data_IF_315149666108
#
_entry.id   IF_315149666108
#
_cell.length_a   1.000
_cell.length_b   1.000
_cell.length_c   1.000
_cell.angle_alpha   90.00
_cell.angle_beta   90.00
_cell.angle_gamma   90.00
#
_symmetry.space_group_name_H-M   'P 1'
#
loop_
_entity.id
_entity.type
_entity.pdbx_description
1 polymer ?
#
# COMPACT_ATOMS: atom_id res chain seq x y z
N UNK A 1 -2.93 -0.71 -30.18
CA UNK A 1 -1.98 -1.11 -29.08
C UNK A 1 -0.38 -0.27 -29.24
N UNK A 2 -0.05 0.59 -27.87
CA UNK A 2 0.96 1.57 -28.01
C UNK A 2 2.09 0.21 -28.95
N UNK A 3 2.79 1.15 -29.52
CA UNK A 3 4.07 0.53 -29.65
C UNK A 3 5.09 0.38 -28.62
N UNK A 4 4.99 -0.80 -27.81
CA UNK A 4 5.65 -1.38 -27.08
C UNK A 4 7.48 -0.71 -27.07
N UNK A 5 8.00 -1.57 -28.32
CA UNK A 5 9.09 -1.75 -28.70
C UNK A 5 9.61 0.16 -29.00
N UNK A 6 8.91 0.63 -29.72
CA UNK A 6 9.33 2.02 -29.58
C UNK A 6 9.37 2.77 -28.33
N UNK A 7 8.49 2.31 -27.25
CA UNK A 7 8.41 2.89 -25.88
C UNK A 7 9.87 3.06 -25.24
N UNK A 8 10.42 1.17 -25.31
CA UNK A 8 11.27 0.76 -24.47
C UNK A 8 12.62 1.23 -24.78
N UNK A 9 12.51 1.83 -26.92
CA UNK A 9 13.98 2.10 -27.14
C UNK A 9 14.40 3.53 -26.80
N UNK A 10 13.14 4.03 -26.35
CA UNK A 10 13.34 5.08 -25.53
C UNK A 10 14.34 5.10 -24.41
N UNK A 11 14.32 4.37 -23.53
CA UNK A 11 15.50 3.65 -22.64
C UNK A 11 16.97 3.36 -23.06
N UNK A 12 17.92 4.30 -22.44
CA UNK A 12 19.14 3.63 -23.31
C UNK A 12 19.36 1.91 -22.61
N UNK A 13 18.92 2.05 -21.29
CA UNK A 13 18.84 0.67 -20.97
C UNK A 13 18.57 -1.01 -21.20
N UNK A 14 17.25 -0.64 -22.07
CA UNK A 14 16.37 -1.34 -22.41
C UNK A 14 16.68 -1.43 -24.32
N UNK A 15 17.48 -1.19 -24.87
CA UNK A 15 17.81 -1.20 -26.45
C UNK A 15 17.97 -2.34 -26.63
N UNK A 16 19.20 -3.04 -26.06
CA UNK A 16 19.70 -4.57 -26.28
C UNK A 16 18.88 -5.58 -25.48
N UNK A 17 17.62 -5.40 -25.21
CA UNK A 17 16.61 -6.00 -24.75
C UNK A 17 16.40 -7.80 -25.41
N UNK A 18 16.89 -9.01 -24.69
CA UNK A 18 16.58 -10.39 -25.27
C UNK A 18 15.07 -10.79 -24.81
N UNK A 19 14.78 -10.29 -24.06
CA UNK A 19 13.12 -11.02 -23.56
C UNK A 19 12.09 -9.35 -23.29
N UNK A 20 11.03 -9.84 -23.41
CA UNK A 20 10.17 -8.80 -22.93
C UNK A 20 9.16 -9.83 -22.46
N UNK A 21 8.58 -10.04 -21.31
CA UNK A 21 7.37 -10.48 -20.54
C UNK A 21 6.67 -9.94 -19.65
N UNK A 22 5.50 -9.66 -19.49
CA UNK A 22 4.17 -9.16 -18.84
C UNK A 22 4.33 -9.97 -17.63
N UNK A 23 4.30 -8.99 -16.30
CA UNK A 23 4.21 -9.39 -15.19
C UNK A 23 3.02 -9.60 -14.91
N UNK A 24 2.32 -10.34 -14.01
CA UNK A 24 0.91 -10.67 -13.55
C UNK A 24 0.94 -10.07 -12.74
N UNK A 25 -0.38 -9.71 -12.06
CA UNK A 25 -0.87 -9.14 -10.93
C UNK A 25 -1.23 -7.73 -10.51
N UNK A 26 -0.80 -6.80 -11.68
CA UNK A 26 -1.48 -5.03 -11.42
C UNK A 26 -2.39 -4.85 -12.34
N UNK A 27 -2.98 -4.19 -10.71
CA UNK A 27 -4.51 -3.36 -10.92
C UNK A 27 -4.56 -2.44 -11.04
N UNK A 28 -3.81 -1.67 -11.25
CA UNK A 28 -3.74 0.12 -11.86
C UNK A 28 -2.67 0.43 -12.88
N UNK A 29 -1.42 -1.01 -13.48
CA UNK A 29 -0.46 -0.68 -14.26
C UNK A 29 0.30 -1.85 -15.33
N UNK A 30 0.36 -1.73 -16.31
CA UNK A 30 1.27 -3.09 -16.61
C UNK A 30 2.40 -3.02 -16.38
N UNK A 31 2.76 -3.95 -15.64
CA UNK A 31 4.37 -4.17 -15.68
C UNK A 31 4.69 -5.32 -16.80
N UNK A 32 6.15 -5.30 -17.00
CA UNK A 32 7.41 -6.07 -18.29
C UNK A 32 8.43 -6.45 -17.34
N UNK A 33 8.74 -7.68 -17.29
CA UNK A 33 10.41 -8.02 -16.55
C UNK A 33 11.10 -7.52 -18.50
N UNK A 34 12.07 -7.16 -18.50
CA UNK A 34 12.84 -6.72 -19.64
C UNK A 34 13.99 -7.53 -19.13
N UNK A 35 14.98 -8.52 -20.19
CA UNK A 35 15.76 -8.81 -19.56
C UNK A 35 17.01 -8.23 -20.79
N UNK A 36 18.08 -7.81 -20.44
CA UNK A 36 19.01 -7.36 -21.65
C UNK A 36 20.93 -8.31 -21.04
N UNK A 37 21.55 -7.88 -21.66
CA UNK A 37 23.11 -8.50 -21.20
C UNK A 37 23.77 -7.74 -20.16
N UNK A 38 23.19 -6.72 -19.57
CA UNK A 38 23.42 -5.86 -18.48
C UNK A 38 22.70 -6.63 -17.03
N UNK A 39 21.97 -7.14 -17.32
CA UNK A 39 20.55 -7.65 -15.90
C UNK A 39 19.11 -7.13 -16.54
N UNK A 40 18.53 -7.26 -15.64
CA UNK A 40 16.72 -7.47 -15.61
C UNK A 40 16.06 -6.26 -14.77
N UNK A 41 15.23 -5.68 -15.55
CA UNK A 41 14.50 -4.76 -15.27
C UNK A 41 12.78 -4.38 -15.20
N UNK A 42 12.12 -4.19 -14.04
CA UNK A 42 10.54 -3.81 -14.63
C UNK A 42 10.52 -2.20 -15.09
N UNK A 43 9.69 -2.46 -15.73
CA UNK A 43 9.18 -1.54 -17.22
C UNK A 43 8.02 -1.31 -16.33
N UNK A 44 7.21 -0.19 -15.74
CA UNK A 44 6.23 0.18 -15.17
C UNK A 44 5.40 0.99 -16.40
N UNK A 45 4.22 0.39 -16.88
CA UNK A 45 3.98 1.92 -18.22
C UNK A 45 2.37 1.89 -17.24
N UNK A 46 2.43 3.26 -17.36
CA UNK A 46 1.01 3.93 -15.91
C UNK A 46 0.21 4.11 -17.00
N UNK A 47 -0.93 3.75 -16.90
CA UNK A 47 -2.59 4.28 -17.44
C UNK A 47 -2.64 6.31 -17.32
N UNK A 48 -3.00 6.30 -18.64
CA UNK A 48 -3.28 8.27 -18.05
C UNK A 48 -3.99 8.63 -17.58
N UNK A 49 -4.70 7.75 -16.76
CA UNK A 49 -6.01 8.23 -16.05
C UNK A 49 -5.99 7.68 -14.47
N UNK A 50 -4.47 8.25 -13.54
CA UNK A 50 -4.67 7.83 -12.91
C UNK A 50 -5.27 8.67 -11.47
N UNK A 51 -5.99 10.22 -11.89
CA UNK A 51 -6.10 10.75 -11.14
C UNK A 51 -7.36 10.33 -10.78
N UNK A 52 -8.32 9.67 -11.01
CA UNK A 52 -8.81 9.68 -9.93
C UNK A 52 -8.76 8.62 -8.79
N UNK A 53 -7.75 7.90 -8.66
CA UNK A 53 -7.41 7.15 -7.67
C UNK A 53 -6.42 7.46 -7.14
N UNK A 54 -6.37 8.90 -6.63
CA UNK A 54 -5.26 9.90 -6.50
C UNK A 54 -4.10 9.44 -6.40
N UNK A 55 -3.36 9.11 -7.47
CA UNK A 55 -2.18 8.53 -7.49
C UNK A 55 -1.08 9.86 -8.40
N UNK A 56 -0.48 10.38 -7.80
CA UNK A 56 0.47 11.49 -8.46
C UNK A 56 1.61 10.44 -9.03
N UNK A 57 2.51 10.36 -10.36
CA UNK A 57 3.31 9.46 -10.70
C UNK A 57 4.77 10.37 -10.85
N UNK A 58 4.86 11.72 -10.17
CA UNK A 58 6.21 12.08 -9.83
C UNK A 58 6.40 11.66 -8.64
N UNK A 59 5.48 11.97 -7.19
CA UNK A 59 5.41 11.66 -6.29
C UNK A 59 5.79 10.30 -6.12
N UNK A 60 5.12 8.98 -7.03
CA UNK A 60 5.11 7.74 -6.67
C UNK A 60 7.09 7.31 -6.93
N UNK A 61 7.22 8.47 -8.05
CA UNK A 61 9.02 8.64 -8.67
C UNK A 61 9.65 8.90 -7.79
N UNK A 62 9.69 9.91 -7.47
CA UNK A 62 10.75 10.31 -6.11
C UNK A 62 10.85 9.73 -4.99
N UNK A 63 9.62 9.20 -4.42
CA UNK A 63 9.60 8.16 -3.23
C UNK A 63 10.22 6.94 -3.34
N UNK A 64 9.68 6.35 -4.60
CA UNK A 64 10.69 4.96 -4.73
C UNK A 64 12.23 5.45 -4.77
N UNK A 65 12.69 6.30 -5.44
CA UNK A 65 14.07 6.58 -5.25
C UNK A 65 14.62 7.03 -3.77
N UNK A 66 13.85 7.58 -3.27
CA UNK A 66 14.10 7.41 -1.72
C UNK A 66 14.44 6.28 -1.03
N UNK A 67 13.29 5.45 -1.00
CA UNK A 67 13.24 4.09 -0.58
C UNK A 67 14.16 3.16 -0.87
N UNK A 68 15.10 3.28 -2.83
CA UNK A 68 16.21 2.60 -3.16
C UNK A 68 17.52 3.45 -2.38
N UNK A 69 17.50 4.43 -2.24
CA UNK A 69 18.69 4.81 -1.15
C UNK A 69 18.62 4.48 0.19
N UNK A 70 17.47 4.15 0.92
CA UNK A 70 17.26 3.29 2.01
C UNK A 70 17.91 2.33 2.31
N UNK A 71 17.62 1.61 0.96
CA UNK A 71 18.41 -0.40 0.96
C UNK A 71 16.71 -1.10 0.67
N UNK A 72 15.91 -0.23 0.84
CA UNK A 72 14.52 -0.91 0.78
C UNK A 72 14.04 -1.41 -0.41
N UNK A 73 13.93 0.07 -1.31
CA UNK A 73 13.45 -0.24 -2.57
C UNK A 73 13.90 -0.70 -3.89
N UNK A 74 13.51 -0.89 -4.98
CA UNK A 74 14.26 -0.95 -6.28
C UNK A 74 14.80 0.25 -6.51
N UNK A 75 15.99 0.09 -7.43
CA UNK A 75 16.56 1.35 -7.74
C UNK A 75 16.37 1.93 -8.94
N UNK A 76 15.97 3.01 -9.33
CA UNK A 76 15.44 3.46 -10.13
C UNK A 76 16.33 3.67 -11.14
N UNK A 77 16.09 2.90 -12.62
CA UNK A 77 16.94 3.43 -13.85
C UNK A 77 16.65 4.22 -14.48
N UNK A 78 15.35 4.82 -14.93
CA UNK A 78 15.08 5.53 -15.83
C UNK A 78 13.31 6.05 -15.69
N UNK A 79 12.65 7.13 -15.65
CA UNK A 79 11.50 7.61 -15.34
C UNK A 79 11.04 8.29 -16.62
N UNK A 80 10.05 8.47 -17.26
CA UNK A 80 9.89 9.65 -18.61
C UNK A 80 8.23 9.88 -18.42
N UNK A 81 8.12 10.98 -17.73
CA UNK A 81 6.70 11.36 -17.34
C UNK A 81 5.85 11.58 -18.35
N UNK A 82 6.06 11.92 -19.83
CA UNK A 82 5.69 12.25 -21.29
C UNK A 82 4.83 10.92 -21.19
N UNK A 83 5.57 9.88 -21.24
CA UNK A 83 5.26 8.09 -21.57
C UNK A 83 5.00 7.51 -20.50
N UNK A 84 4.65 7.90 -19.34
CA UNK A 84 3.90 7.26 -17.99
C UNK A 84 5.03 5.83 -17.66
N UNK A 85 6.49 6.47 -17.98
CA UNK A 85 6.90 5.28 -17.70
C UNK A 85 8.10 4.97 -16.83
N UNK A 86 7.86 4.69 -15.50
CA UNK A 86 9.58 3.93 -14.89
C UNK A 86 9.84 2.48 -14.95
N UNK A 87 11.08 2.97 -14.73
CA UNK A 87 12.09 1.82 -15.30
C UNK A 87 13.14 1.74 -13.82
N UNK A 88 12.70 0.18 -13.27
CA UNK A 88 13.23 -0.12 -12.06
C UNK A 88 14.41 -1.13 -12.35
N UNK A 89 15.33 -1.36 -11.54
CA UNK A 89 15.95 -2.66 -11.37
C UNK A 89 15.37 -3.77 -11.18
N UNK A 90 15.12 -5.30 -11.50
CA UNK A 90 14.45 -6.50 -11.20
C UNK A 90 15.15 -6.79 -10.00
N UNK A 91 14.31 -6.83 -8.90
CA UNK A 91 14.75 -7.61 -7.60
C UNK A 91 14.71 -8.74 -7.56
N UNK A 92 15.67 -9.69 -7.82
CA UNK A 92 15.96 -11.25 -7.92
C UNK A 92 15.49 -11.42 -5.99
N UNK A 93 14.42 -12.57 -5.80
CA UNK A 93 13.63 -12.73 -4.84
C UNK A 93 12.81 -13.60 -5.19
N UNK A 94 11.86 -13.83 -3.50
CA UNK A 94 10.57 -14.77 -3.87
C UNK A 94 9.38 -13.87 -3.17
N UNK A 95 8.62 -13.22 -4.11
CA UNK A 95 7.19 -12.38 -3.92
C UNK A 95 6.50 -13.16 -2.92
N UNK A 96 6.20 -13.01 -1.79
CA UNK A 96 5.33 -13.38 -0.73
C UNK A 96 4.00 -13.60 -1.17
N UNK A 97 3.29 -14.19 -0.52
CA UNK A 97 1.77 -14.65 -0.74
C UNK A 97 1.22 -14.10 0.79
N UNK A 98 -0.21 -13.93 1.24
CA UNK A 98 -1.01 -13.91 2.26
C UNK A 98 -0.43 -14.80 3.57
N UNK A 99 -0.50 -16.27 2.78
CA UNK A 99 -0.12 -17.33 3.44
C UNK A 99 1.16 -17.48 3.78
N UNK A 100 2.08 -17.09 3.08
CA UNK A 100 3.78 -17.10 3.64
C UNK A 100 3.75 -15.86 4.59
N UNK A 101 2.67 -14.82 4.85
CA UNK A 101 2.73 -13.71 5.61
C UNK A 101 2.26 -14.30 7.07
N UNK A 102 0.97 -14.98 6.75
CA UNK A 102 0.19 -15.73 8.03
C UNK A 102 0.67 -16.59 8.67
N UNK A 103 1.95 -17.61 8.14
CA UNK A 103 3.02 -18.11 8.93
C UNK A 103 3.65 -17.55 10.27
N UNK A 104 3.50 -16.08 10.07
CA UNK A 104 4.60 -15.79 11.50
C UNK A 104 5.90 -15.42 11.33
N UNK A 105 6.48 -16.45 10.86
CA UNK A 105 8.01 -17.15 10.96
C UNK A 105 8.88 -15.36 10.61
N UNK A 106 8.22 -14.54 9.82
CA UNK A 106 8.97 -13.42 9.33
C UNK A 106 8.65 -12.17 9.55
N UNK A 107 7.88 -12.05 10.77
CA UNK A 107 7.06 -10.52 10.93
C UNK A 107 8.55 -9.69 11.75
N UNK A 108 9.87 -10.45 12.12
CA UNK A 108 10.42 -9.47 12.85
C UNK A 108 11.17 -9.09 11.38
N UNK A 109 11.25 -9.36 10.10
CA UNK A 109 11.76 -9.41 8.57
C UNK A 109 10.90 -8.14 8.57
N UNK A 110 9.34 -8.35 8.57
CA UNK A 110 8.57 -7.41 8.03
C UNK A 110 8.57 -5.81 8.84
N UNK A 111 8.78 -6.09 10.07
CA UNK A 111 9.23 -4.65 11.02
C UNK A 111 10.57 -4.13 10.92
N UNK A 112 11.60 -4.88 10.41
CA UNK A 112 12.95 -4.16 10.60
C UNK A 112 12.70 -3.62 8.64
N UNK A 113 11.81 -4.41 7.44
CA UNK A 113 11.86 -3.90 6.32
C UNK A 113 11.00 -2.06 6.62
N UNK A 114 9.87 -1.90 7.38
CA UNK A 114 9.30 -0.82 7.68
C UNK A 114 10.11 -0.04 8.36
N UNK A 115 10.81 -0.71 9.20
CA UNK A 115 11.76 0.72 10.33
C UNK A 115 13.02 1.19 9.32
N UNK A 116 13.25 0.32 7.97
CA UNK A 116 14.05 1.14 7.39
C UNK A 116 13.72 2.40 6.33
N UNK A 117 12.51 1.32 6.02
CA UNK A 117 11.40 2.63 4.72
C UNK A 117 11.33 3.93 5.87
N UNK A 118 10.60 3.90 7.48
CA UNK A 118 10.67 4.98 7.76
C UNK A 118 11.52 5.92 8.26
N UNK A 119 12.63 5.14 8.54
CA UNK A 119 14.07 5.85 8.43
C UNK A 119 14.45 6.57 6.83
N UNK A 120 14.13 6.38 6.22
CA UNK A 120 14.66 6.94 4.85
C UNK A 120 14.33 8.60 5.02
N UNK A 121 14.46 9.24 3.53
CA UNK A 121 14.46 10.51 3.79
C UNK A 121 13.22 11.22 3.41
N UNK A 122 12.78 11.95 4.12
CA UNK A 122 11.68 12.56 3.75
C UNK A 122 10.76 12.24 2.79
N UNK A 123 8.99 11.96 2.54
CA UNK A 123 8.70 11.50 1.06
C UNK A 123 8.25 12.85 0.73
N UNK A 124 7.77 13.02 -0.21
CA UNK A 124 7.22 14.43 -1.20
C UNK A 124 5.61 14.95 -0.50
N UNK A 125 4.53 14.32 -0.59
CA UNK A 125 3.55 14.39 0.01
C UNK A 125 3.38 13.41 1.02
N UNK A 126 1.87 14.13 1.78
CA UNK A 126 1.36 13.41 3.36
C UNK A 126 0.12 12.41 2.29
N UNK A 127 -0.04 11.36 3.39
CA UNK A 127 -0.47 10.09 3.10
C UNK A 127 -1.71 10.60 4.01
N UNK A 128 -3.12 10.17 3.86
CA UNK A 128 -4.02 10.35 5.13
C UNK A 128 -5.30 9.60 4.37
N UNK A 129 -5.49 8.14 5.57
CA UNK A 129 -6.94 7.52 5.06
C UNK A 129 -8.16 8.00 5.44
N UNK A 130 -8.36 8.80 6.22
CA UNK A 130 -9.18 9.69 6.72
C UNK A 130 -9.98 10.83 5.32
N UNK A 131 -8.53 11.46 4.51
CA UNK A 131 -9.00 11.97 3.41
C UNK A 131 -9.41 11.24 2.44
N UNK A 132 -8.34 10.26 2.07
CA UNK A 132 -8.17 9.66 0.88
C UNK A 132 -10.18 8.75 0.77
N UNK A 133 -10.30 8.42 1.67
CA UNK A 133 -12.09 7.75 2.18
C UNK A 133 -12.88 8.85 2.16
N UNK A 134 -12.63 10.18 2.40
CA UNK A 134 -13.26 10.99 2.03
C UNK A 134 -13.47 11.66 0.33
N UNK A 135 -12.50 11.57 -0.23
CA UNK A 135 -12.15 12.26 -1.75
C UNK A 135 -13.13 10.79 -2.35
N UNK A 136 -12.78 9.22 -1.94
CA UNK A 136 -13.28 7.85 -3.00
C UNK A 136 -15.04 8.25 -2.50
N UNK A 137 -15.40 8.87 -1.50
CA UNK A 137 -17.02 9.05 -1.12
C UNK A 137 -17.42 9.69 -2.01
N UNK A 138 -16.59 11.01 -1.85
CA UNK A 138 -17.73 12.23 -2.86
C UNK A 138 -17.36 11.57 -4.37
N UNK A 139 -16.18 10.79 -4.85
CA UNK A 139 -16.04 10.23 -5.95
C UNK A 139 -17.38 9.32 -6.58
N UNK A 140 -17.45 8.30 -5.71
CA UNK A 140 -18.35 7.21 -5.52
C UNK A 140 -19.99 7.84 -5.56
N UNK A 141 -20.24 8.53 -4.91
CA UNK A 141 -21.46 9.34 -5.23
C UNK A 141 -21.90 10.36 -6.52
N UNK A 142 -20.98 10.86 -6.42
CA UNK A 142 -20.91 11.50 -8.04
C UNK A 142 -21.03 10.85 -8.79
N UNK A 143 -20.22 10.05 -9.73
CA UNK A 143 -20.75 8.95 -10.39
C UNK A 143 -21.25 8.03 -9.96
N UNK A 144 -21.95 7.64 -9.20
CA UNK A 144 -23.21 6.70 -9.20
C UNK A 144 -22.64 5.29 -8.89
N UNK A 145 -20.96 5.19 -8.49
CA UNK A 145 -20.78 4.29 -8.23
C UNK A 145 -21.17 3.05 -7.28
N UNK A 146 -21.29 1.66 -7.60
CA UNK A 146 -22.02 0.90 -6.16
C UNK A 146 -21.38 1.83 -4.95
N UNK A 147 -21.71 1.20 -3.83
CA UNK A 147 -21.87 1.95 -2.49
C UNK A 147 -22.07 0.30 -1.49
N UNK A 148 -21.52 0.10 -0.62
CA UNK A 148 -22.30 -1.01 0.27
C UNK A 148 -23.04 -0.56 1.11
N UNK A 149 -24.08 -1.35 1.44
CA UNK A 149 -25.51 -1.05 2.35
C UNK A 149 -24.37 -0.84 3.85
N UNK A 150 -25.41 0.09 4.51
CA UNK A 150 -25.03 0.90 5.93
C UNK A 150 -23.49 1.50 5.84
N UNK A 151 -23.05 1.83 4.12
CA UNK A 151 -21.67 2.33 4.43
C UNK A 151 -21.73 3.57 5.33
N UNK A 152 -22.20 4.47 5.07
CA UNK A 152 -22.89 5.79 5.31
C UNK A 152 -23.33 6.15 6.88
N UNK A 153 -23.93 4.48 7.49
CA UNK A 153 -24.03 4.50 9.11
C UNK A 153 -22.43 4.43 9.49
N UNK A 154 -21.15 4.34 9.66
CA UNK A 154 -19.95 4.51 10.36
C UNK A 154 -19.70 5.28 10.26
N UNK A 155 -20.07 6.76 9.74
CA UNK A 155 -19.55 7.75 9.66
C UNK A 155 -19.11 8.71 11.06
N UNK A 156 -20.59 8.58 11.93
CA UNK A 156 -19.84 8.53 13.42
C UNK A 156 -18.93 7.67 14.12
N UNK A 157 -18.57 6.41 13.84
CA UNK A 157 -17.43 5.84 13.88
C UNK A 157 -16.18 6.52 13.49
N UNK A 158 -16.34 6.44 12.09
CA UNK A 158 -14.63 7.42 11.67
C UNK A 158 -14.39 8.08 12.13
N UNK A 159 -15.61 9.01 12.56
CA UNK A 159 -15.27 10.78 13.75
C UNK A 159 -14.41 10.10 14.66
N UNK A 160 -15.05 9.14 15.53
CA UNK A 160 -14.28 9.13 16.32
C UNK A 160 -13.05 8.39 16.80
N UNK A 161 -12.51 7.74 15.55
CA UNK A 161 -11.15 7.00 15.33
C UNK A 161 -10.36 8.47 15.20
N UNK A 162 -10.55 9.22 14.10
CA UNK A 162 -9.90 10.11 13.51
C UNK A 162 -9.59 11.19 15.09
N UNK A 163 -10.76 11.86 16.02
CA UNK A 163 -10.48 12.58 17.09
C UNK A 163 -10.18 11.87 18.26
N UNK A 164 -10.05 10.50 18.40
CA UNK A 164 -8.84 9.97 19.55
C UNK A 164 -7.77 10.23 18.68
N UNK A 165 -7.05 9.61 17.29
CA UNK A 165 -5.88 9.69 16.83
C UNK A 165 -5.39 11.10 16.92
N UNK A 166 -6.01 11.68 16.99
CA UNK A 166 -5.63 12.94 17.13
C UNK A 166 -5.61 13.88 18.63
N UNK A 167 -5.65 13.16 20.04
CA UNK A 167 -5.13 12.89 20.57
C UNK A 167 -3.79 13.30 21.42
N UNK A 168 -3.23 11.84 20.72
CA UNK A 168 -1.51 11.72 20.21
C UNK A 168 -0.96 11.77 18.91
N UNK A 169 -0.20 12.95 18.88
CA UNK A 169 0.47 13.53 17.30
C UNK A 169 1.35 12.84 17.87
N UNK A 170 1.82 11.39 17.05
CA UNK A 170 3.08 10.57 16.87
C UNK A 170 3.77 10.72 15.60
N UNK A 171 3.78 11.94 15.17
CA UNK A 171 4.02 12.40 13.95
C UNK A 171 3.67 11.52 12.18
N UNK A 172 4.86 11.86 11.26
CA UNK A 172 4.64 10.94 10.45
C UNK A 172 5.94 10.31 10.17
N UNK A 173 6.14 9.60 9.34
CA UNK A 173 7.29 9.27 8.63
C UNK A 173 7.01 8.69 7.06
N UNK A 174 8.18 8.43 6.21
CA UNK A 174 7.72 7.84 5.13
C UNK A 174 7.45 6.50 5.05
N UNK A 175 6.10 6.16 4.37
CA UNK A 175 5.24 5.12 4.37
C UNK A 175 4.66 4.86 2.95
N UNK A 176 4.91 3.45 2.50
CA UNK A 176 3.99 2.63 1.27
C UNK A 176 2.77 2.74 1.57
N UNK A 177 2.14 2.76 2.41
CA UNK A 177 0.68 2.88 2.64
C UNK A 177 -0.29 1.89 1.86
N UNK A 178 0.63 0.90 1.19
CA UNK A 178 -0.43 -0.04 0.16
C UNK A 178 0.59 -1.81 0.38
N UNK A 179 1.16 -2.01 1.77
CA UNK A 179 1.96 -3.22 1.70
C UNK A 179 0.89 -4.25 1.52
N UNK A 180 0.41 -4.93 0.57
CA UNK A 180 -0.09 -6.38 0.41
C UNK A 180 1.28 -6.97 0.30
N UNK A 181 0.72 -8.39 0.71
CA UNK A 181 1.76 -9.18 0.74
C UNK A 181 2.80 -9.05 -0.54
N UNK A 182 1.98 -8.78 -1.67
CA UNK A 182 2.78 -9.38 -3.05
C UNK A 182 3.78 -8.10 -3.10
N UNK A 183 3.72 -6.72 -2.00
CA UNK A 183 4.37 -6.02 -2.54
C UNK A 183 5.91 -6.37 -1.28
N UNK A 184 5.91 -7.48 -0.60
CA UNK A 184 7.09 -7.99 -0.11
C UNK A 184 8.13 -8.88 -1.03
N UNK A 185 9.35 -8.77 -1.22
CA UNK A 185 10.20 -9.74 -2.07
C UNK A 185 11.23 -10.15 -1.08
N UNK A 186 11.42 -11.52 -0.76
CA UNK A 186 12.25 -12.04 -0.06
C UNK A 186 13.50 -11.97 -0.84
N UNK A 187 14.67 -11.65 -0.47
CA UNK A 187 15.78 -11.65 -0.89
C UNK A 187 16.49 -12.22 -0.32
N UNK A 188 16.34 -13.41 0.86
CA UNK A 188 16.75 -14.20 1.62
C UNK A 188 17.70 -13.72 2.35
N UNK A 189 18.10 -12.28 2.99
CA UNK A 189 18.49 -12.34 4.41
C UNK A 189 17.59 -10.94 4.93
N UNK A 190 16.01 -10.91 4.38
CA UNK A 190 14.83 -10.01 4.55
C UNK A 190 14.62 -9.55 3.33
N UNK A 191 13.55 -8.63 3.45
CA UNK A 191 12.36 -8.40 2.80
C UNK A 191 12.95 -6.71 1.95
N UNK A 192 12.73 -6.71 0.85
CA UNK A 192 12.51 -5.48 -0.08
C UNK A 192 11.24 -5.31 -0.37
N UNK A 193 10.74 -4.07 -0.69
CA UNK A 193 9.23 -3.12 -0.87
C UNK A 193 9.40 -2.62 -2.02
N UNK A 194 8.22 -2.78 -3.11
CA UNK A 194 7.69 -2.50 -4.49
C UNK A 194 6.26 -1.57 -4.18
N UNK A 195 6.04 -0.99 -4.92
CA UNK A 195 5.03 -0.70 -5.58
C UNK A 195 4.71 0.68 -4.46
N UNK A 196 5.14 1.60 -5.04
CA UNK A 196 4.98 3.07 -4.00
C UNK A 196 3.92 4.43 -4.87
N UNK A 197 2.93 3.30 -5.36
CA UNK A 197 1.91 4.67 -5.86
C UNK A 197 0.85 5.28 -4.88
N UNK A 198 1.08 4.90 -3.61
CA UNK A 198 0.23 5.31 -3.04
C UNK A 198 1.03 5.56 -1.72
N UNK A 199 2.75 5.82 -1.65
CA UNK A 199 3.73 6.34 -0.98
C UNK A 199 3.13 7.76 -0.22
N UNK A 200 3.19 7.71 0.62
CA UNK A 200 3.38 9.01 1.45
C UNK A 200 3.93 9.32 2.83
N UNK A 201 4.07 10.70 3.33
CA UNK A 201 4.67 10.72 5.14
C UNK A 201 3.41 10.06 5.48
N UNK A 202 3.14 9.47 6.29
CA UNK A 202 2.03 8.84 7.55
C UNK A 202 2.28 8.36 8.58
N UNK A 203 1.32 8.05 9.37
CA UNK A 203 1.70 7.52 10.84
C UNK A 203 2.41 6.40 10.43
N UNK A 204 3.41 5.74 11.45
CA UNK A 204 4.08 4.32 11.31
C UNK A 204 2.66 2.66 11.60
N UNK A 205 2.34 3.65 12.43
CA UNK A 205 0.89 2.60 12.77
C UNK A 205 0.19 2.00 11.76
N UNK A 206 -0.05 3.08 10.64
CA UNK A 206 -0.78 2.81 9.99
C UNK A 206 0.11 2.15 8.62
N UNK A 207 1.21 1.63 8.44
CA UNK A 207 1.61 0.70 7.77
C UNK A 207 1.67 -0.61 8.24
N UNK A 208 1.72 -0.57 9.42
CA UNK A 208 1.17 -1.90 10.60
C UNK A 208 0.03 -2.63 10.20
N UNK A 209 -0.99 -1.62 10.28
CA UNK A 209 -2.12 -1.75 10.52
C UNK A 209 -3.11 -2.31 8.85
N UNK A 210 -2.43 -1.95 7.88
CA UNK A 210 -2.81 -1.95 6.66
C UNK A 210 -1.71 -3.84 6.23
N UNK A 211 -0.65 -3.82 6.64
CA UNK A 211 -0.17 -5.27 6.44
C UNK A 211 -0.72 -5.90 7.24
N UNK A 212 -1.49 -5.96 8.30
CA UNK A 212 -2.25 -7.02 9.22
C UNK A 212 -3.57 -7.19 8.70
N UNK A 213 -4.08 -5.99 7.98
CA UNK A 213 -5.17 -6.27 7.04
C UNK A 213 -5.51 -6.76 5.70
N UNK A 214 -3.92 -6.40 5.10
CA UNK A 214 -4.29 -6.74 3.71
C UNK A 214 -3.95 -8.54 3.77
N UNK A 215 -2.79 -9.19 4.58
CA UNK A 215 -2.25 -10.35 5.00
C UNK A 215 -2.95 -11.04 5.75
N UNK A 216 -4.37 -11.01 6.12
CA UNK A 216 -5.22 -11.59 6.71
C UNK A 216 -4.56 -11.84 8.34
N UNK A 217 -3.45 -11.26 8.55
CA UNK A 217 -2.87 -11.21 10.22
C UNK A 217 -4.32 -11.86 11.59
N UNK A 218 -3.52 -12.11 12.10
CA UNK A 218 -4.62 -12.78 13.32
C UNK A 218 -4.14 -11.50 14.16
N UNK A 219 -4.77 -11.52 15.43
CA UNK A 219 -4.66 -9.88 15.87
C UNK A 219 -3.56 -10.45 16.82
N UNK A 220 -3.06 -11.86 17.49
CA UNK A 220 -1.92 -11.94 18.39
C UNK A 220 -0.68 -11.64 17.22
N UNK A 221 -0.52 -12.12 15.63
CA UNK A 221 0.27 -11.55 14.92
C UNK A 221 0.07 -10.30 14.53
N UNK A 222 -1.14 -9.22 14.78
CA UNK A 222 -0.71 -7.78 14.86
C UNK A 222 0.14 -7.15 15.63
N UNK A 223 0.03 -8.01 17.30
CA UNK A 223 0.70 -7.63 18.38
C UNK A 223 2.10 -7.95 18.44
N UNK A 224 2.56 -9.06 18.08
CA UNK A 224 3.75 -9.61 17.79
C UNK A 224 4.50 -8.65 16.24
N UNK A 225 4.07 -8.21 15.73
CA UNK A 225 4.26 -6.76 14.30
C UNK A 225 4.69 -5.77 15.13
N UNK A 226 3.72 -5.15 15.62
CA UNK A 226 3.83 -4.12 16.51
C UNK A 226 4.94 -3.97 17.22
N UNK A 227 5.16 -5.25 18.25
CA UNK A 227 6.22 -5.44 19.19
C UNK A 227 7.77 -5.46 18.38
N UNK A 228 7.63 -6.34 17.48
CA UNK A 228 9.02 -6.00 16.65
C UNK A 228 9.41 -4.83 15.58
N UNK A 229 8.54 -4.24 15.80
CA UNK A 229 8.59 -2.67 14.97
C UNK A 229 8.82 -2.04 16.36
N UNK A 230 8.47 -1.84 17.64
CA UNK A 230 8.88 -0.91 19.03
C UNK A 230 9.89 -1.53 19.67
N UNK A 231 9.99 -2.72 19.41
CA UNK A 231 10.72 -3.13 20.27
C UNK A 231 10.64 -3.73 21.53
N UNK A 232 8.83 -3.01 22.03
CA UNK A 232 8.33 -3.44 23.27
C UNK A 232 6.86 -3.36 22.96
N UNK A 233 6.04 -4.22 23.77
CA UNK A 233 4.56 -4.52 23.39
C UNK A 233 4.25 -2.83 24.22
N UNK A 234 3.36 -2.28 23.11
CA UNK A 234 2.79 -0.84 23.86
C UNK A 234 1.10 -1.40 23.12
N UNK A 235 0.39 -0.87 24.63
CA UNK A 235 -0.90 -1.64 24.22
C UNK A 235 -1.54 -0.62 23.19
N UNK A 236 -1.55 0.92 23.53
CA UNK A 236 -1.76 1.88 22.39
C UNK A 236 -1.29 1.81 20.90
N UNK A 237 -0.52 1.12 20.53
CA UNK A 237 0.16 1.38 19.02
C UNK A 237 -0.08 0.43 18.71
N UNK A 238 -0.61 -0.91 19.62
CA UNK A 238 -1.23 -2.16 19.03
C UNK A 238 -2.68 -1.86 18.61
N UNK A 239 -3.77 -1.17 19.72
CA UNK A 239 -4.87 -0.22 19.41
C UNK A 239 -4.71 0.55 18.07
N UNK A 240 -3.43 1.49 18.46
CA UNK A 240 -3.25 2.54 16.97
C UNK A 240 -3.79 2.07 15.55
N UNK A 241 -2.34 0.51 15.22
CA UNK A 241 -2.49 -0.17 14.26
C UNK A 241 -3.67 -0.63 13.98
N UNK A 242 -4.47 -1.61 15.08
CA UNK A 242 -5.58 -2.12 14.43
C UNK A 242 -6.66 -1.17 14.07
N UNK A 243 -7.03 0.10 14.91
CA UNK A 243 -7.68 0.86 14.11
C UNK A 243 -7.16 1.56 12.63
N UNK A 244 -5.93 1.60 12.85
CA UNK A 244 -5.65 2.28 11.15
C UNK A 244 -6.22 0.99 9.97
N UNK A 245 -5.56 0.12 10.10
CA UNK A 245 -5.83 -1.29 9.69
C UNK A 245 -7.50 -1.17 9.36
N UNK A 246 -8.26 -0.77 10.67
CA UNK A 246 -9.68 -1.01 10.06
C UNK A 246 -10.23 -0.09 8.96
N UNK A 247 -9.62 1.44 9.40
CA UNK A 247 -9.91 2.41 8.45
C UNK A 247 -8.79 2.09 6.78
N UNK A 248 -8.11 1.28 6.52
CA UNK A 248 -7.59 0.80 5.74
C UNK A 248 -8.35 -0.01 5.02
N UNK A 249 -9.05 -0.61 5.32
CA UNK A 249 -10.40 -1.78 5.33
C UNK A 249 -11.33 -1.09 4.40
N UNK A 250 -11.91 0.21 5.41
CA UNK A 250 -12.74 0.69 5.14
C UNK A 250 -12.60 1.51 3.88
N UNK A 251 -11.50 2.48 3.59
CA UNK A 251 -11.20 3.27 2.51
C UNK A 251 -11.19 2.74 1.46
N UNK A 252 -10.36 1.42 0.66
CA UNK A 252 -10.10 0.61 -0.20
C UNK A 252 -11.35 0.07 -0.75
N UNK A 253 -12.20 -0.05 0.51
CA UNK A 253 -13.78 -0.67 -0.41
C UNK A 253 -13.93 0.10 -1.39
N UNK A 254 -13.86 1.72 -1.20
CA UNK A 254 -14.37 2.77 -2.22
C UNK A 254 -13.75 3.10 -3.33
N UNK A 255 -12.18 2.34 -3.09
CA UNK A 255 -10.97 1.75 -4.14
C UNK A 255 -11.96 1.13 -4.97
N UNK A 256 -11.97 -0.12 -4.59
CA UNK A 256 -12.77 -1.24 -5.40
C UNK A 256 -13.69 -0.89 -5.62
N UNK A 257 -14.84 -0.02 -5.57
CA UNK A 257 -16.06 0.48 -5.63
C UNK A 257 -15.57 1.41 -7.02
N UNK A 258 -14.75 2.17 -7.06
CA UNK A 258 -14.32 3.32 -8.20
C UNK A 258 -13.74 1.82 -9.57
N UNK A 259 -12.78 0.97 -9.29
CA UNK A 259 -12.33 0.41 -9.92
C UNK A 259 -13.83 -0.50 -11.19
N UNK A 260 -14.67 -1.18 -10.09
CA UNK A 260 -15.41 -1.71 -10.35
C UNK A 260 -16.10 -1.25 -11.56
N UNK A 261 -16.53 0.16 -11.12
CA UNK A 261 -17.14 1.45 -11.95
C UNK A 261 -16.41 1.70 -13.15
N UNK A 262 -15.03 1.51 -13.70
CA UNK A 262 -13.86 2.19 -14.53
C UNK A 262 -12.96 1.40 -14.90
N UNK A 263 -12.58 0.01 -14.35
CA UNK A 263 -11.53 -0.75 -15.11
C UNK A 263 -11.89 -1.20 -15.95
N UNK A 264 -10.95 -1.44 -16.69
CA UNK A 264 -11.12 -2.95 -17.69
C UNK A 264 -10.17 -4.46 -17.90
N UNK A 265 -9.46 -4.16 -16.50
CA UNK A 265 -9.05 -5.44 -15.78
C UNK A 265 -9.90 -6.23 -16.02
N UNK A 266 -10.17 -7.52 -15.69
CA UNK A 266 -10.62 -8.60 -16.03
C UNK A 266 -10.84 -9.11 -14.67
N UNK A 267 -11.10 -8.44 -13.63
CA UNK A 267 -11.09 -8.70 -12.14
C UNK A 267 -12.34 -8.47 -11.15
N UNK A 268 -12.76 -9.26 -10.38
CA UNK A 268 -13.83 -9.04 -9.37
C UNK A 268 -13.48 -8.03 -8.62
N UNK A 269 -13.62 -6.61 -8.53
CA UNK A 269 -13.11 -5.58 -7.79
C UNK A 269 -14.20 -5.40 -6.48
N UNK A 270 -15.84 -5.87 -7.02
CA UNK A 270 -16.74 -5.71 -6.48
C UNK A 270 -16.90 -6.66 -5.08
N UNK A 271 -16.47 -7.80 -5.27
CA UNK A 271 -16.42 -9.17 -4.76
C UNK A 271 -14.87 -8.87 -3.50
N UNK A 272 -13.76 -8.45 -3.57
CA UNK A 272 -12.68 -8.00 -3.50
C UNK A 272 -13.27 -7.03 -2.39
N UNK A 273 -13.50 -6.00 -2.62
CA UNK A 273 -14.10 -4.55 -2.11
C UNK A 273 -14.83 -4.78 -1.03
N UNK A 274 -15.71 -6.12 -0.96
CA UNK A 274 -17.06 -6.44 -0.27
C UNK A 274 -16.48 -7.42 1.25
N UNK A 275 -15.21 -8.18 0.71
CA UNK A 275 -14.48 -8.75 1.74
C UNK A 275 -13.95 -7.86 2.70
N UNK A 276 -13.67 -7.15 2.22
CA UNK A 276 -12.83 -5.98 2.67
C UNK A 276 -13.70 -4.81 4.12
N UNK A 277 -14.85 -4.86 3.36
CA UNK A 277 -15.94 -4.40 3.75
C UNK A 277 -16.70 -4.80 5.13
N UNK A 278 -16.60 -6.22 5.03
CA UNK A 278 -17.37 -6.93 5.78
C UNK A 278 -16.55 -7.14 7.50
N UNK A 279 -15.37 -7.30 6.98
CA UNK A 279 -14.37 -7.27 7.85
C UNK A 279 -14.12 -5.90 8.54
N UNK A 280 -14.40 -4.66 8.00
CA UNK A 280 -14.34 -3.43 8.59
C UNK A 280 -16.10 -3.46 9.40
N UNK A 281 -16.79 -4.28 8.93
CA UNK A 281 -18.44 -3.42 9.48
C UNK A 281 -17.50 -4.36 10.53
N UNK A 282 -17.18 -5.97 10.82
CA UNK A 282 -17.22 -6.73 12.02
C UNK A 282 -16.14 -6.16 12.56
N UNK A 283 -15.42 -4.82 12.67
CA UNK A 283 -14.44 -4.01 13.81
C UNK A 283 -15.08 -3.31 14.06
N UNK A 284 -16.29 -2.15 13.68
CA UNK A 284 -16.97 -1.56 13.93
C UNK A 284 -18.11 -1.58 14.85
N UNK A 285 -19.21 -2.93 14.52
CA UNK A 285 -19.86 -3.51 15.05
C UNK A 285 -19.14 -4.27 16.57
N UNK A 286 -17.80 -4.43 16.42
CA UNK A 286 -17.27 -5.57 17.49
C UNK A 286 -17.27 -5.14 19.08
N UNK A 287 -16.93 -5.93 19.94
CA UNK A 287 -17.27 -5.53 21.36
C UNK A 287 -15.96 -4.33 21.74
N UNK A 288 -14.73 -5.11 21.09
CA UNK A 288 -13.41 -4.25 21.15
C UNK A 288 -13.39 -2.61 20.85
N UNK A 289 -14.43 -2.33 19.87
CA UNK A 289 -14.04 -0.67 19.20
C UNK A 289 -14.25 -0.19 20.57
N UNK A 290 -14.95 0.54 21.19
CA UNK A 290 -14.92 1.75 22.51
C UNK A 290 -13.21 1.77 23.39
N UNK A 291 -13.15 0.05 23.49
CA UNK A 291 -12.15 0.39 23.92
C UNK A 291 -10.84 0.56 23.27
N UNK A 292 -10.37 -0.40 22.42
CA UNK A 292 -9.67 0.19 21.04
C UNK A 292 -9.71 2.05 20.95
N UNK A 293 -10.92 2.76 20.75
CA UNK A 293 -10.48 4.55 21.04
C UNK A 293 -10.23 5.01 22.27
N UNK A 294 -10.01 3.94 23.76
CA UNK A 294 -10.28 4.70 24.44
C UNK A 294 -8.33 4.22 25.08
N UNK A 295 -8.12 2.99 24.37
CA UNK A 295 -6.72 2.81 24.68
C UNK A 295 -5.65 3.58 23.57
N UNK A 296 -5.79 4.05 22.46
CA UNK A 296 -5.12 4.99 21.31
C UNK A 296 -5.35 6.13 21.97
N UNK A 297 -5.53 6.65 23.06
CA UNK A 297 -5.34 7.64 23.45
C UNK A 297 -4.36 7.66 24.64
N UNK A 298 -4.03 6.63 25.71
CA UNK A 298 -3.07 6.65 26.47
C UNK A 298 -1.87 6.70 26.29
N UNK A 299 -0.87 6.70 26.98
CA UNK A 299 0.47 7.31 26.98
C UNK A 299 0.87 5.99 27.13
N UNK A 300 2.17 5.72 26.53
CA UNK A 300 2.74 4.15 26.59
C UNK A 300 3.54 3.96 27.71
#
# INVERSE_FOLDING_TARGET
MADLDGLFDLVPALRERRSVAELAGGLTNTNYKVETPEGAYVVRVSAKDSGLLAIDRENEYLNTVSAAEAGVGAAVVDYLPEQSLLVLEFIVGTTQTSEDMQRGDKLDWVAAACRRLHGARPFRDDFNMFDIQRRYLRLVQKRGFRLPDRYLEFEPQVRRIEQAMAVRDEGTVPCNNDLLAENFIDVGDGFRLIDYEYSGMNDACFELGNIWSESNLSLPQLDELVGHYYGENLANKVARARLWGLMSKYGWTLWASIQDGVSHIDFDFWTWGMEKYDRAVAEFDGPDFDRLVEDVQRSD
#
